data_IF_061483976163
#
_entry.id   IF_061483976163
#
_cell.length_a   1.000
_cell.length_b   1.000
_cell.length_c   1.000
_cell.angle_alpha   90.00
_cell.angle_beta   90.00
_cell.angle_gamma   90.00
#
_symmetry.space_group_name_H-M   'P 1'
#
loop_
_entity.id
_entity.type
_entity.pdbx_description
1 polymer ?
#
# COMPACT_ATOMS: atom_id res chain seq x y z
N UNK A 1 15.90 -73.45 -34.64
CA UNK A 1 15.64 -73.48 -33.36
C UNK A 1 16.49 -71.84 -32.16
N UNK A 2 15.78 -70.94 -32.61
CA UNK A 2 15.46 -69.65 -31.41
C UNK A 2 16.71 -69.11 -30.85
N UNK A 3 17.27 -68.20 -31.51
CA UNK A 3 17.93 -67.04 -30.89
C UNK A 3 16.92 -66.39 -29.80
N UNK A 4 17.64 -65.62 -28.39
CA UNK A 4 16.95 -65.40 -27.78
C UNK A 4 17.67 -63.52 -27.37
N UNK A 5 16.81 -63.08 -28.23
CA UNK A 5 16.87 -61.58 -27.75
C UNK A 5 16.91 -61.25 -26.78
N UNK A 6 17.09 -61.15 -25.83
CA UNK A 6 17.27 -60.38 -24.24
C UNK A 6 17.46 -59.10 -24.90
N UNK A 7 15.48 -58.10 -24.54
CA UNK A 7 15.40 -56.50 -24.26
C UNK A 7 15.39 -56.45 -23.20
N UNK A 8 17.03 -55.19 -23.35
CA UNK A 8 16.87 -54.77 -22.05
C UNK A 8 16.09 -53.39 -22.08
N UNK A 9 14.83 -53.16 -21.50
CA UNK A 9 14.03 -51.97 -21.09
C UNK A 9 14.47 -51.83 -20.52
N UNK A 10 15.37 -50.43 -20.51
CA UNK A 10 15.41 -49.39 -20.09
C UNK A 10 14.61 -48.75 -19.72
N UNK A 11 14.32 -48.93 -18.13
CA UNK A 11 12.90 -47.46 -17.74
C UNK A 11 13.47 -46.52 -17.60
N UNK A 12 13.48 -45.48 -18.40
CA UNK A 12 13.64 -43.91 -18.12
C UNK A 12 12.68 -43.40 -17.53
N UNK A 13 13.76 -43.22 -16.11
CA UNK A 13 13.00 -42.25 -14.64
C UNK A 13 12.39 -41.18 -15.23
N UNK A 14 11.62 -40.62 -15.56
CA UNK A 14 11.48 -38.63 -15.92
C UNK A 14 11.35 -38.58 -14.55
N UNK A 15 12.19 -38.27 -13.80
CA UNK A 15 12.54 -37.09 -12.43
C UNK A 15 12.06 -36.03 -13.53
N UNK A 16 10.31 -35.56 -12.99
CA UNK A 16 9.82 -34.33 -13.28
C UNK A 16 10.58 -33.69 -12.12
N UNK A 17 11.72 -32.99 -12.05
CA UNK A 17 12.20 -32.20 -11.38
C UNK A 17 10.70 -30.99 -11.38
N UNK A 18 10.20 -31.03 -10.79
CA UNK A 18 9.02 -29.94 -10.10
C UNK A 18 9.79 -28.72 -9.75
N UNK A 19 10.04 -27.37 -11.14
CA UNK A 19 10.49 -26.55 -10.56
C UNK A 19 9.19 -25.86 -9.86
N UNK A 20 10.08 -26.17 -8.44
CA UNK A 20 9.21 -25.05 -7.13
C UNK A 20 8.70 -23.98 -8.23
N UNK A 21 7.60 -23.71 -8.19
CA UNK A 21 6.61 -22.68 -9.00
C UNK A 21 7.72 -21.39 -8.52
N UNK A 22 8.23 -20.63 -9.14
CA UNK A 22 8.75 -19.45 -8.60
C UNK A 22 8.33 -18.70 -7.78
N UNK A 23 8.61 -18.73 -6.28
CA UNK A 23 7.69 -17.56 -5.53
C UNK A 23 7.72 -16.26 -5.93
N UNK A 24 6.66 -16.07 -7.05
CA UNK A 24 6.68 -15.12 -7.70
C UNK A 24 6.43 -13.81 -6.63
N UNK A 25 7.00 -12.68 -6.44
CA UNK A 25 6.61 -11.28 -5.86
C UNK A 25 6.15 -10.88 -6.85
N UNK A 26 4.84 -9.76 -6.50
CA UNK A 26 3.88 -8.83 -7.43
C UNK A 26 4.50 -7.30 -6.60
N UNK A 27 5.04 -6.94 -7.68
CA UNK A 27 5.21 -5.60 -7.56
C UNK A 27 3.74 -4.91 -7.08
N UNK A 28 3.69 -3.69 -6.67
CA UNK A 28 2.69 -3.04 -5.58
C UNK A 28 3.57 -1.82 -5.80
N UNK A 29 2.24 -0.54 -6.04
CA UNK A 29 3.46 1.00 -5.38
C UNK A 29 1.95 1.74 -4.80
N UNK A 30 2.29 2.60 -3.12
CA UNK A 30 1.56 3.18 -2.99
C UNK A 30 1.86 4.44 -3.83
N UNK A 31 0.91 5.30 -4.33
CA UNK A 31 0.83 6.57 -4.53
C UNK A 31 -0.35 7.50 -3.54
N UNK A 32 0.30 8.80 -3.03
CA UNK A 32 0.13 9.58 -2.09
C UNK A 32 0.33 10.97 -2.67
N UNK A 33 -1.13 11.22 -2.47
CA UNK A 33 -1.16 12.87 -3.43
C UNK A 33 -1.47 14.02 -2.46
N UNK A 34 -0.98 15.18 -2.52
CA UNK A 34 -1.13 16.35 -1.66
C UNK A 34 -2.42 16.84 -2.69
N UNK A 35 -3.47 16.76 -2.35
CA UNK A 35 -4.01 17.53 -2.70
C UNK A 35 -5.08 19.13 -1.68
N UNK A 36 -4.29 19.27 -0.74
CA UNK A 36 -4.40 20.22 -0.04
C UNK A 36 -4.74 22.03 -1.04
N UNK A 37 -5.34 21.81 -1.91
CA UNK A 37 -5.97 23.30 -2.88
C UNK A 37 -6.12 24.39 -1.89
N UNK A 38 -5.79 25.12 -2.67
CA UNK A 38 -6.59 26.68 -2.12
C UNK A 38 -6.64 26.89 -0.35
N UNK A 39 -5.99 25.54 0.16
CA UNK A 39 -5.52 25.82 1.26
C UNK A 39 -4.16 26.67 2.07
N UNK A 40 -4.45 27.57 3.36
CA UNK A 40 -3.78 28.60 4.06
C UNK A 40 -2.80 27.30 4.66
N UNK A 41 -1.59 27.58 4.22
CA UNK A 41 -0.81 26.59 4.81
C UNK A 41 -0.70 25.12 4.39
N UNK A 42 -0.66 24.58 3.09
CA UNK A 42 -1.43 23.55 2.49
C UNK A 42 0.19 22.51 2.53
N UNK A 43 1.21 22.98 3.19
CA UNK A 43 2.49 21.89 3.67
C UNK A 43 2.33 21.00 4.66
N UNK A 44 1.81 19.46 3.47
CA UNK A 44 1.90 18.08 4.98
C UNK A 44 3.14 18.01 4.93
N UNK A 45 3.64 17.01 6.19
CA UNK A 45 4.71 16.25 6.75
C UNK A 45 4.12 15.24 6.95
N UNK A 46 4.84 14.01 6.18
CA UNK A 46 4.79 13.00 6.13
C UNK A 46 5.81 12.11 6.25
N UNK A 47 5.68 10.79 7.26
CA UNK A 47 6.33 9.76 7.46
C UNK A 47 6.11 8.68 7.30
N UNK A 48 6.50 7.93 6.06
CA UNK A 48 5.99 5.97 5.92
C UNK A 48 7.25 4.94 6.53
N UNK A 49 7.30 4.15 6.62
CA UNK A 49 7.40 2.57 7.36
C UNK A 49 6.77 1.58 7.07
N UNK A 50 7.64 0.30 6.94
CA UNK A 50 7.60 -0.76 6.74
C UNK A 50 8.64 -1.82 7.21
N UNK A 51 8.37 -3.09 7.44
CA UNK A 51 9.51 -3.95 8.33
C UNK A 51 10.61 -3.39 7.79
N UNK A 52 10.62 -3.57 6.60
CA UNK A 52 11.91 -3.87 6.14
C UNK A 52 12.73 -2.02 5.27
N UNK A 53 11.80 -1.11 5.36
CA UNK A 53 12.69 -0.31 4.85
C UNK A 53 11.68 1.10 5.90
N UNK A 54 12.47 2.36 5.96
CA UNK A 54 11.59 3.40 6.59
C UNK A 54 12.40 4.49 5.53
N UNK A 55 11.35 5.49 5.66
CA UNK A 55 11.33 6.66 3.91
C UNK A 55 12.11 7.59 4.87
N UNK A 56 11.73 8.15 5.85
CA UNK A 56 11.80 9.24 7.08
C UNK A 56 10.72 10.20 6.80
N UNK A 57 11.15 11.67 7.76
CA UNK A 57 10.14 12.34 7.47
C UNK A 57 10.50 13.08 6.00
N UNK A 58 9.26 13.36 4.90
CA UNK A 58 9.01 14.25 3.75
C UNK A 58 8.47 15.32 3.73
N UNK A 59 8.24 16.61 3.09
CA UNK A 59 7.70 17.69 3.09
C UNK A 59 6.64 17.52 1.79
N UNK A 60 5.78 17.67 1.74
CA UNK A 60 4.37 17.50 0.61
C UNK A 60 4.22 18.46 0.32
N UNK A 61 3.79 19.77 -0.85
CA UNK A 61 3.16 20.53 -1.11
C UNK A 61 2.08 20.53 -2.19
N UNK A 62 0.80 20.98 -2.49
CA UNK A 62 -0.02 20.90 -3.17
C UNK A 62 -0.01 20.73 -4.92
N UNK A 63 -0.03 19.29 -5.21
CA UNK A 63 -0.12 18.83 -5.96
C UNK A 63 1.16 17.79 -6.16
N UNK A 64 1.66 17.46 -5.06
CA UNK A 64 3.11 16.87 -4.67
C UNK A 64 2.72 15.18 -5.29
N UNK A 65 3.27 14.48 -5.53
CA UNK A 65 2.94 13.05 -5.54
C UNK A 65 3.90 12.25 -5.17
N UNK A 66 3.93 11.07 -4.22
CA UNK A 66 5.05 10.33 -3.88
C UNK A 66 4.77 9.10 -3.88
N UNK A 67 5.17 8.15 -4.56
CA UNK A 67 5.65 7.05 -4.65
C UNK A 67 6.43 6.45 -4.47
N UNK A 68 5.56 4.93 -3.84
CA UNK A 68 6.66 4.07 -3.18
C UNK A 68 6.80 2.40 -3.49
N UNK A 69 7.49 1.78 -4.47
CA UNK A 69 7.06 0.84 -4.86
C UNK A 69 7.57 -0.42 -3.95
N UNK A 70 7.04 -1.40 -3.94
CA UNK A 70 7.22 -3.15 -2.82
C UNK A 70 6.83 -3.72 -3.73
N UNK A 71 7.55 -4.82 -2.96
CA UNK A 71 7.18 -6.25 -3.55
C UNK A 71 5.98 -7.00 -2.58
N UNK A 72 5.48 -7.84 -3.26
CA UNK A 72 3.98 -8.49 -1.80
C UNK A 72 4.17 -10.30 -2.49
N UNK A 73 4.17 -10.86 -1.62
CA UNK A 73 4.64 -12.41 -2.14
C UNK A 73 2.71 -12.34 -2.91
N UNK A 74 3.33 -13.49 -4.23
CA UNK A 74 1.81 -13.88 -5.01
C UNK A 74 0.55 -14.95 -4.26
N UNK A 75 1.57 -15.55 -3.65
CA UNK A 75 0.42 -16.50 -2.97
C UNK A 75 0.76 -16.97 -1.16
N UNK A 76 -0.31 -17.23 -0.60
CA UNK A 76 -0.21 -17.62 1.02
C UNK A 76 -0.54 -16.07 1.82
N UNK A 77 -0.43 -16.11 3.24
CA UNK A 77 -0.50 -14.76 3.73
C UNK A 77 -0.22 -13.67 3.86
N UNK A 78 1.06 -13.93 2.91
CA UNK A 78 1.86 -12.19 2.95
C UNK A 78 1.64 -11.46 3.37
N UNK A 79 1.48 -10.32 3.88
CA UNK A 79 1.03 -8.68 4.03
C UNK A 79 2.26 -7.82 3.95
N UNK A 80 2.18 -6.76 3.38
CA UNK A 80 2.80 -6.01 2.71
C UNK A 80 1.83 -4.77 4.15
N UNK A 81 2.79 -4.54 5.65
CA UNK A 81 2.48 -3.25 5.95
C UNK A 81 2.96 -2.08 6.29
N UNK A 82 2.21 -1.06 6.00
CA UNK A 82 3.16 -0.11 5.75
C UNK A 82 2.53 1.04 6.86
N UNK A 83 2.98 1.45 7.62
CA UNK A 83 2.75 2.91 8.84
C UNK A 83 3.02 3.93 8.32
N UNK A 84 2.41 4.93 8.05
CA UNK A 84 2.38 6.50 7.14
C UNK A 84 1.74 7.73 8.59
N UNK A 85 2.34 8.16 9.26
CA UNK A 85 2.22 9.38 9.87
C UNK A 85 2.22 10.57 9.06
N UNK A 86 0.94 11.22 9.42
CA UNK A 86 0.82 12.59 8.74
C UNK A 86 0.82 13.90 9.71
N UNK A 87 1.22 15.18 9.02
CA UNK A 87 1.27 16.08 10.07
C UNK A 87 0.90 17.47 8.98
N UNK A 88 -0.09 18.20 9.26
CA UNK A 88 -0.68 18.98 8.61
C UNK A 88 -0.43 20.50 10.01
N UNK A 89 -0.90 21.28 9.26
CA UNK A 89 -1.63 22.53 9.96
C UNK A 89 -3.26 21.98 10.68
N UNK A 90 -3.54 21.29 10.47
CA UNK A 90 -4.93 20.82 10.53
C UNK A 90 -4.46 20.15 11.50
N UNK A 91 -3.42 19.13 11.68
CA UNK A 91 -3.55 18.22 13.07
C UNK A 91 -2.38 16.92 12.66
N UNK A 92 -2.76 15.70 13.15
CA UNK A 92 -2.66 14.43 12.95
C UNK A 92 -3.18 13.35 11.93
N UNK A 93 -2.68 12.61 11.08
CA UNK A 93 -3.55 11.48 10.40
C UNK A 93 -2.60 10.53 10.48
N UNK A 94 -2.95 9.59 10.78
CA UNK A 94 -2.07 8.07 11.15
C UNK A 94 -2.91 6.90 10.55
N UNK A 95 -1.96 6.36 9.20
CA UNK A 95 -2.69 5.25 8.86
C UNK A 95 -1.79 3.90 8.65
N UNK A 96 -2.53 2.60 8.68
CA UNK A 96 -1.83 1.40 8.22
C UNK A 96 -2.11 1.07 7.02
N UNK A 97 -1.62 0.74 6.22
CA UNK A 97 -1.79 0.24 4.78
C UNK A 97 -1.57 -1.51 5.18
N UNK A 98 -2.59 -2.24 4.80
CA UNK A 98 -1.90 -3.38 4.40
C UNK A 98 -1.87 -3.82 2.80
N UNK A 99 -1.31 -4.21 2.48
CA UNK A 99 -1.38 -4.95 1.13
C UNK A 99 -0.81 -6.80 1.03
N UNK A 100 -1.55 -7.33 -0.09
CA UNK A 100 -1.74 -8.65 -0.45
C UNK A 100 -1.66 -8.70 -1.96
N UNK A 101 -1.59 -9.85 -2.40
CA UNK A 101 -1.53 -9.88 -3.93
C UNK A 101 -3.15 -9.80 -4.05
N UNK A 102 -4.31 -9.90 -3.83
CA UNK A 102 -5.91 -9.31 -3.95
C UNK A 102 -5.85 -7.62 -3.61
N UNK A 103 -5.23 -7.68 -2.98
CA UNK A 103 -5.45 -5.77 -2.61
C UNK A 103 -5.67 -5.19 -4.31
N UNK A 104 -5.05 -5.59 -5.27
CA UNK A 104 -4.80 -4.94 -6.61
C UNK A 104 -6.74 -5.21 -6.90
N UNK A 105 -7.29 -5.68 -6.64
CA UNK A 105 -8.95 -5.60 -6.80
C UNK A 105 -9.59 -4.53 -6.28
N UNK A 106 -9.09 -3.91 -4.85
CA UNK A 106 -9.40 -2.51 -4.42
C UNK A 106 -8.60 -1.58 -4.80
N UNK A 107 -7.50 -1.68 -5.64
CA UNK A 107 -6.27 -0.62 -6.05
C UNK A 107 -6.81 -0.29 -7.53
N UNK A 108 -6.18 0.61 -8.29
CA UNK A 108 -6.02 0.73 -9.65
C UNK A 108 -4.87 -0.11 -10.32
N UNK A 109 -5.29 -1.53 -9.98
CA UNK A 109 -4.66 -2.11 -10.31
C UNK A 109 -3.55 -2.74 -9.46
N UNK A 110 -1.92 -2.45 -9.20
CA UNK A 110 -1.03 -2.79 -8.60
C UNK A 110 -0.91 -1.45 -7.82
N UNK A 111 -1.57 -0.43 -8.25
CA UNK A 111 -1.04 1.17 -7.94
C UNK A 111 -2.62 1.50 -6.60
N UNK A 112 -2.23 1.49 -5.56
CA UNK A 112 -3.03 1.99 -4.10
C UNK A 112 -2.77 3.23 -3.97
N UNK A 113 -3.88 4.49 -4.59
CA UNK A 113 -3.68 5.42 -4.15
C UNK A 113 -4.10 5.96 -3.23
N UNK A 114 -3.76 7.33 -3.04
CA UNK A 114 -4.46 7.77 -1.65
C UNK A 114 -4.06 9.68 -1.62
N UNK A 115 -5.27 10.25 -1.00
CA UNK A 115 -5.34 11.64 -1.59
C UNK A 115 -5.30 12.12 0.12
N UNK A 116 -4.67 13.18 0.31
CA UNK A 116 -4.16 14.51 1.77
C UNK A 116 -5.20 15.31 0.99
N UNK A 117 -6.40 15.76 2.07
CA UNK A 117 -7.37 16.34 1.73
C UNK A 117 -7.97 17.18 3.27
N UNK A 118 -8.41 18.46 3.20
CA UNK A 118 -8.92 19.20 4.19
C UNK A 118 -9.11 18.29 5.53
N UNK A 119 -10.08 17.38 4.65
CA UNK A 119 -11.15 16.42 6.02
C UNK A 119 -9.83 15.17 6.48
N UNK A 120 -9.41 14.96 5.63
CA UNK A 120 -8.27 13.74 6.66
C UNK A 120 -7.65 13.31 4.97
N UNK A 121 -7.57 11.86 5.46
CA UNK A 121 -6.74 11.14 4.34
C UNK A 121 -7.84 9.85 3.32
N UNK A 122 -7.72 10.37 1.87
CA UNK A 122 -8.61 9.37 0.66
C UNK A 122 -8.03 8.35 0.80
N UNK A 123 -9.10 6.92 0.76
CA UNK A 123 -8.12 6.24 -0.65
C UNK A 123 -8.97 6.43 -1.23
N UNK A 124 -8.56 6.09 -2.78
CA UNK A 124 -9.09 6.03 -4.24
C UNK A 124 -8.96 4.97 -4.85
N UNK A 125 -10.08 3.78 -5.28
CA UNK A 125 -9.91 2.78 -5.41
C UNK A 125 -11.15 2.13 -5.37
N UNK A 126 -11.69 0.79 -5.17
CA UNK A 126 -12.61 0.48 -5.69
C UNK A 126 -12.92 -0.53 -4.35
N UNK A 127 -14.29 -0.72 -4.10
CA UNK A 127 -14.78 -1.41 -2.87
C UNK A 127 -15.48 -2.44 -3.73
N UNK A 128 -15.88 -3.83 -3.20
CA UNK A 128 -16.56 -5.02 -3.43
C UNK A 128 -18.24 -4.83 -2.68
N UNK A 129 -19.22 -4.93 -3.90
CA UNK A 129 -20.30 -5.17 -3.27
C UNK A 129 -21.03 -6.21 -4.05
N UNK A 130 -22.16 -7.34 -3.13
CA UNK A 130 -22.70 -7.83 -3.36
C UNK A 130 -23.76 -7.71 -3.79
N UNK A 131 -24.39 -7.07 -5.16
CA UNK A 131 -25.67 -7.18 -5.36
C UNK A 131 -26.65 -8.87 -5.54
N UNK A 132 -27.75 -8.73 -5.63
CA UNK A 132 -28.23 -10.23 -5.43
C UNK A 132 -27.96 -11.12 -4.84
N UNK A 133 -27.62 -10.64 -3.69
CA UNK A 133 -27.57 -11.40 -2.54
C UNK A 133 -26.31 -12.33 -2.06
N UNK A 134 -25.28 -11.94 -2.67
CA UNK A 134 -23.90 -12.49 -2.60
C UNK A 134 -23.72 -13.41 -3.74
N UNK A 135 -24.73 -13.65 -5.00
CA UNK A 135 -24.18 -14.43 -6.07
C UNK A 135 -23.03 -13.76 -6.95
N UNK A 136 -23.06 -12.79 -7.26
CA UNK A 136 -22.05 -12.06 -7.96
C UNK A 136 -21.36 -10.84 -7.01
N UNK A 137 -19.84 -10.80 -7.39
CA UNK A 137 -18.94 -10.03 -6.70
C UNK A 137 -18.92 -9.26 -7.77
N UNK A 138 -18.89 -7.33 -7.48
CA UNK A 138 -19.01 -6.41 -8.25
C UNK A 138 -17.40 -5.50 -8.04
N UNK A 139 -16.98 -4.94 -8.48
CA UNK A 139 -16.30 -3.82 -7.90
C UNK A 139 -16.91 -2.36 -8.35
N UNK A 140 -17.13 -1.69 -7.48
CA UNK A 140 -17.75 -0.13 -7.83
C UNK A 140 -16.32 1.28 -7.43
N UNK A 141 -15.80 2.14 -8.39
CA UNK A 141 -15.05 3.17 -7.87
C UNK A 141 -15.39 4.08 -6.64
N UNK A 142 -14.63 4.33 -5.75
CA UNK A 142 -15.01 4.74 -4.48
C UNK A 142 -13.48 5.76 -4.00
N UNK A 143 -14.10 7.02 -3.27
CA UNK A 143 -13.29 7.97 -2.87
C UNK A 143 -13.71 7.97 -0.92
N UNK A 144 -13.29 7.70 -0.15
CA UNK A 144 -13.25 7.01 1.21
C UNK A 144 -12.78 7.41 2.35
N UNK A 145 -13.34 8.99 3.12
CA UNK A 145 -12.17 9.37 4.38
C UNK A 145 -11.81 8.29 4.86
N UNK A 146 -10.83 7.78 5.11
CA UNK A 146 -10.08 6.32 5.88
C UNK A 146 -9.53 7.11 7.61
N UNK A 147 -9.40 8.28 7.08
CA UNK A 147 -8.96 8.46 8.74
C UNK A 147 -8.68 10.00 8.48
N UNK A 148 -10.07 11.03 9.76
CA UNK A 148 -10.29 12.22 9.79
C UNK A 148 -8.33 12.87 10.69
N UNK A 149 -8.57 14.22 10.56
CA UNK A 149 -6.94 14.92 10.83
C UNK A 149 -7.76 15.09 12.31
N UNK A 150 -6.90 14.63 13.46
CA UNK A 150 -7.06 14.80 15.01
C UNK A 150 -6.31 15.84 15.31
N UNK A 151 -6.94 17.08 15.48
CA UNK A 151 -6.50 18.20 15.42
C UNK A 151 -5.38 18.70 16.61
N UNK A 152 -4.21 19.46 16.61
CA UNK A 152 -3.50 19.25 18.00
C UNK A 152 -3.71 19.75 19.23
N UNK A 153 -3.38 18.87 20.08
CA UNK A 153 -3.70 19.61 21.59
C UNK A 153 -3.23 20.41 21.76
N UNK A 154 -3.55 21.94 22.87
CA UNK A 154 -3.14 22.70 23.03
C UNK A 154 -1.85 22.32 23.67
N UNK A 155 -1.78 21.34 24.28
CA UNK A 155 -0.15 21.14 24.80
C UNK A 155 1.11 21.10 23.80
N UNK A 156 0.60 20.70 22.36
CA UNK A 156 1.08 20.28 21.47
C UNK A 156 1.55 21.64 20.68
N UNK A 157 0.59 22.59 20.50
CA UNK A 157 0.74 24.15 20.05
C UNK A 157 1.75 24.56 20.89
N UNK A 158 1.60 24.53 22.20
CA UNK A 158 2.45 25.56 22.92
C UNK A 158 4.08 25.04 22.26
N UNK A 159 4.26 23.69 22.35
CA UNK A 159 5.59 23.13 22.22
C UNK A 159 6.01 23.46 20.63
N UNK A 160 5.10 23.51 20.18
CA UNK A 160 5.68 23.87 18.24
C UNK A 160 5.86 25.18 18.37
N UNK A 161 5.27 25.72 19.37
CA UNK A 161 5.18 27.97 19.29
C UNK A 161 7.11 27.88 20.06
N UNK A 162 6.99 26.99 20.95
CA UNK A 162 8.15 26.98 21.60
C UNK A 162 9.52 27.20 21.20
N UNK A 163 9.39 26.01 19.99
CA UNK A 163 10.67 25.37 19.38
C UNK A 163 11.10 26.43 18.05
N UNK A 164 9.87 27.02 17.77
CA UNK A 164 10.07 28.47 16.80
C UNK A 164 10.39 29.43 16.94
N UNK A 165 10.28 29.71 18.17
CA UNK A 165 11.37 30.79 19.01
C UNK A 165 12.41 30.87 19.70
N UNK A 166 12.86 29.39 19.80
CA UNK A 166 14.46 29.16 20.51
C UNK A 166 15.15 28.52 18.89
N UNK A 167 14.46 28.49 17.55
CA UNK A 167 15.04 28.70 16.06
C UNK A 167 14.98 29.61 15.28
N UNK A 168 14.66 30.57 15.64
CA UNK A 168 14.49 31.86 14.86
C UNK A 168 15.78 32.94 15.89
#
# INVERSE_FOLDING_TARGET
>A
MKTLIIWCLVSQVIILAGNSAEKGDVDFSLLIKNEMYNFKKPAVFYHCRSEKKDLGWRKSLPSSEFRWSFEVPQYGNGVMIHHCEFRSRLGTANIEIETLSTTAILCDGQTCKYAIRRNGIYFIGYELYYPFGGIVELSRPVEKLIEPWTPWSPHQLRDLNRSKQNHS
#
